data_IF_926471335194
#
_entry.id   IF_926471335194
#
_cell.length_a   1.000
_cell.length_b   1.000
_cell.length_c   1.000
_cell.angle_alpha   90.00
_cell.angle_beta   90.00
_cell.angle_gamma   90.00
#
_symmetry.space_group_name_H-M   'P 1'
#
loop_
_entity.id
_entity.type
_entity.pdbx_description
1 polymer ?
#
# COMPACT_ATOMS: atom_id res chain seq x y z
N UNK A 1 -3.76 41.09 -1.16
CA UNK A 1 -3.32 39.53 -1.12
C UNK A 1 -4.00 38.67 -2.08
N UNK A 2 -3.45 38.35 -3.02
CA UNK A 2 -4.07 36.98 -3.66
C UNK A 2 -4.03 35.60 -2.66
N UNK A 3 -5.28 35.48 -2.80
CA UNK A 3 -6.00 34.19 -2.20
C UNK A 3 -5.63 32.81 -2.54
N UNK A 4 -4.58 32.88 -2.21
CA UNK A 4 -3.93 31.37 -2.54
C UNK A 4 -5.22 30.17 -2.29
N UNK A 5 -6.01 29.67 -2.76
CA UNK A 5 -6.75 29.24 -2.44
C UNK A 5 -6.20 27.79 -2.95
N UNK A 6 -5.97 26.71 -1.52
CA UNK A 6 -5.35 25.30 -1.90
C UNK A 6 -6.56 24.69 -1.60
N UNK A 7 -7.10 24.04 -2.86
CA UNK A 7 -7.90 22.81 -2.79
C UNK A 7 -7.37 21.32 -3.00
N UNK A 8 -8.29 20.21 -2.56
CA UNK A 8 -7.49 19.33 -2.68
C UNK A 8 -8.80 17.82 -2.97
N UNK A 9 -8.37 16.88 -3.28
CA UNK A 9 -9.54 15.88 -3.62
C UNK A 9 -9.59 14.93 -2.45
N UNK A 10 -11.20 14.69 -1.77
CA UNK A 10 -11.17 13.74 -0.91
C UNK A 10 -11.69 12.53 -1.64
N UNK A 11 -11.14 11.11 -1.75
CA UNK A 11 -11.78 9.79 -2.18
C UNK A 11 -12.10 9.10 -1.02
N UNK A 12 -13.83 8.72 -0.69
CA UNK A 12 -13.81 7.63 -0.07
C UNK A 12 -13.50 5.83 -0.88
N UNK A 13 -13.75 5.23 0.07
CA UNK A 13 -13.59 3.93 -0.66
C UNK A 13 -14.09 3.65 -1.84
N UNK A 14 -15.92 3.65 -2.15
CA UNK A 14 -16.03 4.12 -2.90
C UNK A 14 -15.89 4.62 -4.70
N UNK A 15 -15.50 5.35 -3.92
CA UNK A 15 -15.03 6.41 -4.91
C UNK A 15 -13.48 6.30 -5.25
N UNK A 16 -12.27 5.51 -4.81
CA UNK A 16 -11.55 5.24 -5.32
C UNK A 16 -11.99 3.74 -6.02
N UNK A 17 -13.09 2.94 -5.81
CA UNK A 17 -13.38 2.32 -6.47
C UNK A 17 -13.76 2.44 -8.22
N UNK A 18 -14.76 3.54 -7.92
CA UNK A 18 -14.73 4.31 -9.13
C UNK A 18 -13.58 4.38 -9.96
N UNK A 19 -12.75 4.92 -9.43
CA UNK A 19 -11.38 5.57 -9.82
C UNK A 19 -10.55 4.22 -10.50
N UNK A 20 -10.76 2.76 -10.53
CA UNK A 20 -10.20 1.61 -10.58
C UNK A 20 -9.01 1.25 -9.45
N UNK A 21 -9.36 1.51 -8.29
CA UNK A 21 -8.26 0.96 -7.47
C UNK A 21 -7.97 -0.55 -7.70
N UNK A 22 -9.22 -1.55 -7.61
CA UNK A 22 -9.19 -2.51 -8.02
C UNK A 22 -8.11 -3.24 -9.20
N UNK A 23 -8.16 -2.63 -9.96
CA UNK A 23 -7.86 -3.04 -11.45
C UNK A 23 -6.16 -3.47 -11.03
N UNK A 24 -6.06 -4.94 -11.30
CA UNK A 24 -4.95 -5.92 -10.55
C UNK A 24 -4.46 -5.34 -11.87
N UNK A 25 -4.30 -5.85 -12.98
CA UNK A 25 -3.40 -5.60 -14.35
C UNK A 25 -2.85 -4.59 -14.57
N UNK A 26 -3.61 -3.11 -14.17
CA UNK A 26 -2.99 -1.81 -14.45
C UNK A 26 -2.14 -1.95 -13.04
N UNK A 27 -2.51 -2.28 -11.77
CA UNK A 27 -1.40 -2.21 -11.09
C UNK A 27 -0.07 -2.95 -11.08
N UNK A 28 -0.01 -4.18 -12.05
CA UNK A 28 0.80 -4.66 -11.90
C UNK A 28 2.03 -4.07 -12.47
N UNK A 29 1.26 -3.39 -13.84
CA UNK A 29 2.19 -2.48 -15.02
C UNK A 29 2.70 -1.17 -14.47
N UNK A 30 1.90 -0.34 -13.13
CA UNK A 30 2.59 0.40 -12.69
C UNK A 30 3.37 -0.27 -11.69
N UNK A 31 3.20 -1.21 -10.85
CA UNK A 31 3.98 -1.58 -10.24
C UNK A 31 5.62 -2.39 -10.56
N UNK A 32 5.46 -2.69 -12.04
CA UNK A 32 6.60 -3.04 -12.88
C UNK A 32 7.54 -1.42 -12.69
N UNK A 33 6.54 -0.40 -13.08
CA UNK A 33 7.37 0.75 -13.43
C UNK A 33 8.02 1.51 -12.27
N UNK A 34 7.13 1.50 -11.21
CA UNK A 34 7.88 1.44 -9.48
C UNK A 34 9.27 1.36 -9.16
N UNK A 35 9.34 -0.11 -9.88
CA UNK A 35 10.33 -0.97 -9.55
C UNK A 35 12.00 -0.85 -10.22
N UNK A 36 11.37 0.11 -12.03
CA UNK A 36 12.40 0.78 -12.99
C UNK A 36 12.70 2.11 -12.10
N UNK A 37 11.84 2.89 -11.81
CA UNK A 37 12.12 3.80 -10.73
C UNK A 37 13.34 4.11 -9.64
N UNK A 38 12.64 2.66 -9.05
CA UNK A 38 13.70 2.80 -8.01
C UNK A 38 15.02 1.94 -8.11
N UNK A 39 14.91 0.97 -9.35
CA UNK A 39 16.25 0.70 -10.23
C UNK A 39 16.78 1.95 -10.48
N UNK A 40 16.38 3.23 -10.88
CA UNK A 40 16.98 4.34 -11.39
C UNK A 40 17.75 5.32 -10.17
N UNK A 41 16.85 4.99 -8.76
CA UNK A 41 16.89 5.59 -7.88
C UNK A 41 16.23 6.91 -7.78
N UNK A 42 15.24 6.89 -8.67
CA UNK A 42 14.54 8.59 -8.82
C UNK A 42 13.21 7.91 -8.13
N UNK A 43 13.22 8.29 -6.57
CA UNK A 43 12.57 7.84 -5.66
C UNK A 43 13.20 8.43 -4.61
N UNK A 44 12.10 8.60 -3.17
CA UNK A 44 12.66 9.06 -2.04
C UNK A 44 11.97 8.43 -1.51
N UNK A 45 12.17 7.65 0.33
CA UNK A 45 11.90 7.67 0.81
C UNK A 45 11.87 7.82 2.32
N UNK A 46 11.46 7.87 3.74
CA UNK A 46 11.87 8.22 4.88
C UNK A 46 13.16 8.20 5.75
N UNK A 47 13.29 8.95 6.46
CA UNK A 47 14.92 8.20 7.25
C UNK A 47 15.96 8.65 6.67
N UNK A 48 17.43 8.63 7.50
CA UNK A 48 18.24 9.91 7.34
C UNK A 48 19.05 8.79 6.20
N UNK A 49 18.61 7.95 5.61
CA UNK A 49 19.06 7.14 3.81
C UNK A 49 18.41 7.40 2.79
N UNK A 50 17.31 7.87 2.94
CA UNK A 50 16.33 8.25 1.93
C UNK A 50 15.97 7.15 1.72
N UNK A 51 15.21 6.06 2.64
CA UNK A 51 15.17 4.84 1.61
C UNK A 51 15.03 3.86 3.27
N UNK A 52 14.29 4.66 4.65
CA UNK A 52 13.43 4.13 5.18
C UNK A 52 12.44 3.39 5.20
N UNK A 53 11.37 2.30 5.57
CA UNK A 53 10.12 2.03 5.22
C UNK A 53 8.80 2.48 5.78
N UNK A 54 9.29 3.32 6.76
CA UNK A 54 8.45 4.09 7.20
C UNK A 54 9.37 4.38 9.00
N UNK A 55 8.31 4.92 9.56
CA UNK A 55 8.47 5.21 10.94
C UNK A 55 7.11 4.55 11.81
N UNK A 56 7.51 3.85 12.59
CA UNK A 56 6.52 2.81 13.54
C UNK A 56 6.52 3.42 14.93
N UNK A 57 4.77 3.31 15.52
CA UNK A 57 4.62 3.84 16.35
C UNK A 57 4.39 2.30 16.64
N UNK A 58 4.93 1.87 18.50
CA UNK A 58 4.62 0.72 18.96
C UNK A 58 4.14 1.21 20.45
N UNK A 59 3.62 0.33 21.14
CA UNK A 59 2.76 0.37 22.71
C UNK A 59 3.84 -0.41 23.26
N UNK A 60 3.95 -0.13 24.90
CA UNK A 60 4.81 -0.96 25.79
C UNK A 60 3.91 -2.41 26.07
N UNK A 61 4.12 -2.84 26.61
CA UNK A 61 3.79 -4.35 27.09
C UNK A 61 2.86 -3.99 28.63
N UNK A 62 3.33 -3.30 29.12
CA UNK A 62 2.64 -2.58 30.52
C UNK A 62 2.83 -1.23 30.29
N UNK A 63 1.77 -0.52 29.76
CA UNK A 63 1.64 1.06 30.03
C UNK A 63 1.49 1.54 31.31
N UNK A 64 2.21 2.78 31.68
CA UNK A 64 2.42 3.23 32.52
C UNK A 64 1.06 4.36 32.72
N UNK A 65 0.66 4.88 31.89
CA UNK A 65 -0.77 6.10 31.61
C UNK A 65 -1.68 5.26 31.33
N UNK A 66 -3.08 5.39 32.13
CA UNK A 66 -4.30 4.68 32.18
C UNK A 66 -4.69 4.72 30.29
N UNK A 67 -4.60 5.89 29.80
CA UNK A 67 -5.33 5.98 28.29
C UNK A 67 -4.21 5.35 27.52
N UNK A 68 -2.80 5.01 27.74
CA UNK A 68 -1.93 4.24 26.38
C UNK A 68 -2.22 3.23 25.86
N UNK A 69 -2.33 2.89 25.09
CA UNK A 69 -3.17 1.35 24.58
C UNK A 69 -2.14 -0.03 25.00
N UNK A 70 -2.08 -0.90 25.69
CA UNK A 70 -1.40 -1.93 25.76
C UNK A 70 -0.38 -2.45 24.44
N UNK A 71 0.53 -2.49 24.14
CA UNK A 71 0.80 -4.11 22.89
C UNK A 71 0.19 -4.50 22.67
N UNK A 72 -0.08 -5.27 21.17
CA UNK A 72 -1.38 -6.42 21.20
C UNK A 72 -0.27 -6.81 20.09
N UNK A 73 -0.65 -8.20 19.87
CA UNK A 73 -0.38 -9.03 18.42
C UNK A 73 -0.84 -8.01 17.10
N UNK A 74 0.27 -7.89 16.36
CA UNK A 74 0.46 -6.85 15.53
C UNK A 74 0.27 -5.25 15.94
N UNK A 75 0.17 -4.46 16.92
CA UNK A 75 -0.36 -3.42 17.44
C UNK A 75 0.47 -2.11 16.75
N UNK A 76 0.29 -1.50 15.86
CA UNK A 76 0.86 -1.09 15.58
C UNK A 76 0.25 0.57 14.88
N UNK A 77 1.29 1.76 14.48
CA UNK A 77 0.50 2.65 13.73
C UNK A 77 1.79 3.02 13.08
N UNK A 78 1.91 3.18 11.60
CA UNK A 78 2.88 3.54 10.53
C UNK A 78 2.78 4.51 9.92
N UNK A 79 3.63 5.53 9.64
CA UNK A 79 3.50 6.64 8.69
C UNK A 79 5.03 6.41 7.65
N UNK A 80 4.34 5.82 6.27
CA UNK A 80 5.17 5.64 5.10
C UNK A 80 5.37 6.43 4.24
N UNK A 81 6.26 7.54 3.84
CA UNK A 81 6.74 8.79 3.65
C UNK A 81 7.44 8.36 2.17
N UNK A 82 7.04 8.91 1.04
CA UNK A 82 7.96 8.30 -0.24
C UNK A 82 7.66 9.70 -1.26
N UNK A 83 8.60 10.20 -2.07
CA UNK A 83 8.47 10.78 -3.27
C UNK A 83 8.84 9.55 -4.15
N UNK A 84 7.96 9.82 -5.64
CA UNK A 84 8.00 9.23 -6.46
C UNK A 84 8.57 9.90 -7.62
N UNK A 85 9.32 9.77 -8.37
CA UNK A 85 9.64 10.46 -9.55
C UNK A 85 9.01 10.07 -11.26
N UNK A 86 9.74 10.46 -12.57
CA UNK A 86 9.20 9.75 -13.51
C UNK A 86 7.33 10.14 -13.67
N UNK A 87 6.60 10.00 -14.36
CA UNK A 87 5.59 10.71 -14.80
C UNK A 87 4.60 10.95 -13.33
N UNK A 88 5.10 10.25 -12.62
CA UNK A 88 4.08 10.61 -11.19
C UNK A 88 4.55 11.80 -10.78
N UNK A 89 5.82 11.80 -10.33
CA UNK A 89 6.84 13.35 -10.12
C UNK A 89 5.48 13.78 -8.88
N UNK A 90 5.62 12.99 -7.88
CA UNK A 90 4.74 13.25 -6.60
C UNK A 90 5.11 12.85 -4.96
N UNK A 91 4.78 13.45 -4.29
CA UNK A 91 5.14 13.26 -2.65
C UNK A 91 4.03 12.50 -2.14
N UNK A 92 3.77 11.51 -1.31
CA UNK A 92 2.71 11.30 -0.95
C UNK A 92 3.41 10.48 0.73
N UNK A 93 2.25 10.27 1.81
CA UNK A 93 2.26 9.44 2.85
C UNK A 93 0.97 8.29 2.95
N UNK A 94 1.66 7.06 3.49
CA UNK A 94 0.19 6.08 3.96
C UNK A 94 0.58 6.53 5.35
N UNK A 95 -0.55 6.88 5.93
CA UNK A 95 -0.91 6.59 7.26
C UNK A 95 -1.93 5.11 7.68
N UNK A 96 -1.24 4.59 9.04
CA UNK A 96 -1.93 3.85 8.78
C UNK A 96 -2.36 2.73 10.53
N UNK A 97 -2.92 2.34 11.07
CA UNK A 97 -3.21 1.58 12.24
C UNK A 97 -3.15 0.33 11.81
N UNK A 98 -2.95 -0.67 12.23
CA UNK A 98 -3.15 -2.41 12.70
C UNK A 98 -3.07 -2.78 13.93
N UNK A 99 -4.24 -3.59 14.08
CA UNK A 99 -4.53 -3.92 15.57
C UNK A 99 -5.63 -5.62 15.15
N UNK A 100 -5.16 -6.79 15.70
CA UNK A 100 -5.88 -7.78 15.26
C UNK A 100 -7.28 -7.70 16.22
N UNK A 101 -7.37 -6.94 17.22
CA UNK A 101 -8.56 -7.04 17.91
C UNK A 101 -10.05 -6.55 17.46
N UNK A 102 -9.40 -5.47 16.18
CA UNK A 102 -10.31 -4.71 15.20
C UNK A 102 -11.64 -5.44 15.28
N UNK A 103 -11.37 -6.55 14.53
CA UNK A 103 -12.10 -7.93 14.10
C UNK A 103 -13.49 -8.04 14.94
N UNK A 104 -12.70 -7.83 16.80
CA UNK A 104 -13.85 -8.32 17.31
C UNK A 104 -14.85 -7.11 18.10
N UNK A 105 -14.41 -5.67 16.99
CA UNK A 105 -15.22 -4.56 16.89
C UNK A 105 -15.57 -4.71 15.42
N UNK A 106 -15.32 -5.47 14.34
CA UNK A 106 -16.41 -5.35 13.26
C UNK A 106 -15.70 -4.11 12.77
N UNK A 107 -14.61 -4.30 13.16
CA UNK A 107 -13.76 -3.26 11.82
C UNK A 107 -12.66 -3.96 11.14
N UNK A 108 -11.87 -3.35 9.87
CA UNK A 108 -10.78 -4.27 9.35
C UNK A 108 -9.59 -4.08 10.49
N UNK A 109 -8.92 -5.48 10.37
CA UNK A 109 -7.61 -5.39 11.05
C UNK A 109 -6.71 -4.53 10.88
N UNK A 110 -6.61 -3.63 9.63
CA UNK A 110 -5.85 -2.44 9.62
C UNK A 110 -6.83 -1.36 8.51
N UNK A 111 -6.33 0.03 9.00
CA UNK A 111 -7.70 0.83 8.70
C UNK A 111 -6.27 2.16 8.45
N UNK A 112 -6.46 2.29 7.22
CA UNK A 112 -5.21 3.19 6.46
C UNK A 112 -6.04 4.29 5.68
N UNK A 113 -5.41 5.53 5.50
CA UNK A 113 -5.69 6.78 4.68
C UNK A 113 -4.19 7.09 3.91
N UNK A 114 -4.27 7.75 3.06
CA UNK A 114 -3.40 7.98 2.17
C UNK A 114 -3.21 9.55 1.92
N UNK A 115 -2.24 10.29 1.78
CA UNK A 115 -1.88 11.93 0.99
C UNK A 115 -1.58 11.58 -0.07
N UNK A 116 -1.66 12.48 -0.93
CA UNK A 116 -0.40 12.85 -2.21
C UNK A 116 -0.79 14.60 -2.13
N UNK A 117 0.64 14.54 -2.41
CA UNK A 117 1.19 16.57 -2.79
C UNK A 117 2.16 16.54 -3.74
N UNK A 118 1.80 17.70 -4.41
CA UNK A 118 2.45 17.92 -5.55
C UNK A 118 4.08 18.16 -4.83
N UNK A 119 5.35 17.68 -5.86
CA UNK A 119 6.64 17.44 -5.33
C UNK A 119 7.12 18.50 -5.31
N UNK A 120 6.86 19.99 -5.75
CA UNK A 120 7.61 21.18 -5.62
C UNK A 120 6.97 21.76 -4.79
N UNK A 121 5.51 22.49 -4.67
CA UNK A 121 5.06 22.85 -4.09
C UNK A 121 5.00 22.95 -2.41
N UNK A 122 4.30 21.50 -2.47
CA UNK A 122 3.82 20.76 -1.06
C UNK A 122 2.32 20.59 -1.25
N UNK A 123 1.61 21.21 -2.08
CA UNK A 123 0.67 21.78 -2.05
C UNK A 123 -0.41 20.06 -2.32
N UNK A 124 -1.42 19.91 -1.02
CA UNK A 124 -2.39 18.62 -1.32
C UNK A 124 -3.19 18.74 -2.51
N UNK A 125 -2.78 17.10 -2.98
CA UNK A 125 -3.77 16.73 -4.32
C UNK A 125 -4.62 16.22 -3.45
N UNK A 126 -4.70 14.96 -2.97
CA UNK A 126 -5.64 14.04 -2.82
C UNK A 126 -5.82 13.22 -1.40
N UNK A 127 -6.46 13.52 -0.51
CA UNK A 127 -6.67 12.22 0.55
C UNK A 127 -7.65 10.97 0.54
N UNK A 128 -7.08 10.34 0.58
CA UNK A 128 -7.95 8.85 0.01
C UNK A 128 -7.95 7.58 1.04
N UNK A 129 -8.97 6.84 0.96
CA UNK A 129 -8.66 5.46 1.77
C UNK A 129 -7.83 4.99 1.44
N UNK A 130 -7.06 4.19 1.88
CA UNK A 130 -6.02 3.23 1.81
C UNK A 130 -5.94 1.89 1.70
N UNK A 131 -7.29 1.38 2.16
CA UNK A 131 -7.43 -0.17 2.44
C UNK A 131 -7.40 -0.77 1.30
N UNK A 132 -7.90 -0.72 0.04
CA UNK A 132 -7.32 -1.29 -0.98
C UNK A 132 -6.91 -1.24 -1.94
N UNK A 133 -6.18 -0.10 -1.74
CA UNK A 133 -4.95 0.24 -2.88
C UNK A 133 -3.56 -0.12 -2.11
N UNK A 134 -3.72 -0.07 -0.95
CA UNK A 134 -2.55 -1.27 -0.32
C UNK A 134 -2.84 -2.35 -0.10
N UNK A 135 -3.72 -3.14 -0.12
CA UNK A 135 -4.02 -4.36 -0.66
C UNK A 135 -3.78 -4.80 -1.90
N UNK A 136 -4.30 -4.12 -2.87
CA UNK A 136 -3.97 -4.70 -4.35
C UNK A 136 -2.58 -4.18 -4.68
N UNK A 137 -1.87 -3.29 -4.63
CA UNK A 137 -0.81 -3.10 -4.57
C UNK A 137 0.53 -3.98 -3.71
N UNK A 138 0.15 -4.21 -2.89
CA UNK A 138 1.05 -5.72 -1.54
C UNK A 138 0.78 -6.89 -2.44
N UNK A 139 0.02 -7.15 -3.24
CA UNK A 139 -0.44 -8.10 -3.72
C UNK A 139 -0.37 -8.67 -5.31
N UNK A 140 -0.20 -7.26 -6.19
CA UNK A 140 0.45 -6.82 -7.42
C UNK A 140 2.43 -7.47 -7.41
N UNK A 141 2.94 -6.98 -5.93
CA UNK A 141 4.19 -7.80 -5.35
C UNK A 141 4.59 -8.73 -6.49
N UNK A 142 4.01 -10.22 -5.93
CA UNK A 142 4.14 -11.20 -6.40
C UNK A 142 3.79 -11.30 -7.83
N UNK A 143 2.46 -11.12 -8.30
CA UNK A 143 2.36 -10.83 -10.10
C UNK A 143 3.55 -10.12 -10.54
N UNK A 144 4.57 -8.99 -10.07
CA UNK A 144 5.43 -9.01 -10.71
C UNK A 144 6.61 -9.38 -11.17
N UNK A 145 6.66 -10.31 -9.76
CA UNK A 145 7.75 -11.43 -9.41
C UNK A 145 7.70 -12.21 -10.57
N UNK A 146 6.39 -12.90 -10.54
CA UNK A 146 6.20 -14.28 -11.21
C UNK A 146 6.88 -13.82 -12.96
N UNK A 147 6.12 -12.53 -13.12
CA UNK A 147 6.07 -12.39 -14.61
C UNK A 147 7.59 -12.38 -15.18
N UNK A 148 8.33 -12.09 -14.40
CA UNK A 148 10.02 -12.31 -15.14
C UNK A 148 10.68 -13.43 -14.40
N UNK A 149 10.54 -14.09 -13.15
CA UNK A 149 11.03 -14.93 -12.58
C UNK A 149 10.18 -16.35 -12.85
N UNK A 150 8.79 -16.81 -12.75
CA UNK A 150 8.41 -18.04 -13.01
C UNK A 150 8.12 -18.42 -14.10
N UNK A 151 8.41 -20.09 -14.26
CA UNK A 151 8.55 -20.41 -15.76
C UNK A 151 7.28 -20.07 -16.24
N UNK A 152 7.24 -20.29 -17.30
CA UNK A 152 6.13 -19.56 -18.22
C UNK A 152 5.29 -20.62 -18.24
N UNK A 153 5.69 -22.22 -18.24
CA UNK A 153 4.36 -23.36 -18.28
C UNK A 153 4.23 -23.86 -16.50
N UNK A 154 4.21 -22.68 -15.66
CA UNK A 154 3.52 -22.64 -14.12
C UNK A 154 2.20 -23.13 -14.35
N UNK A 155 2.01 -24.24 -13.54
CA UNK A 155 0.20 -24.62 -13.39
C UNK A 155 0.01 -24.78 -12.45
N UNK A 156 0.28 -24.99 -10.91
CA UNK A 156 0.42 -24.97 -9.65
C UNK A 156 1.10 -23.66 -9.02
N UNK A 157 -0.09 -22.73 -8.25
CA UNK A 157 0.40 -22.23 -7.44
C UNK A 157 0.03 -22.48 -5.91
N UNK A 158 0.96 -21.85 -4.59
CA UNK A 158 0.52 -22.47 -3.30
C UNK A 158 0.06 -20.79 -2.46
N UNK A 159 -0.94 -21.18 -1.86
CA UNK A 159 -1.39 -19.86 -0.82
C UNK A 159 -1.35 -19.99 0.87
N UNK A 160 -0.20 -19.11 1.34
CA UNK A 160 -0.03 -19.88 2.77
C UNK A 160 -0.70 -18.97 3.35
N UNK A 161 -2.11 -19.03 4.01
CA UNK A 161 -2.96 -18.34 4.89
C UNK A 161 -4.30 -17.92 3.58
N UNK A 162 -5.59 -17.76 4.17
CA UNK A 162 -6.38 -16.90 3.33
C UNK A 162 -6.82 -15.83 3.35
N UNK A 163 -6.20 -14.80 4.01
CA UNK A 163 -6.21 -13.20 4.22
C UNK A 163 -6.03 -12.50 2.67
N UNK A 164 -6.88 -11.23 3.30
CA UNK A 164 -6.78 -10.22 1.92
C UNK A 164 -5.68 -10.33 1.63
N UNK A 165 -3.94 -10.48 1.99
CA UNK A 165 -3.19 -10.56 0.74
C UNK A 165 -3.20 -11.52 0.20
N UNK A 166 -3.10 -12.68 0.58
CA UNK A 166 -3.38 -13.87 0.10
C UNK A 166 -4.52 -13.60 -1.52
N UNK A 167 -5.30 -13.34 -1.25
CA UNK A 167 -6.31 -13.40 -2.09
C UNK A 167 -5.82 -11.91 -3.10
N UNK A 168 -5.94 -10.93 -3.07
CA UNK A 168 -4.79 -10.36 -3.75
C UNK A 168 -3.82 -10.59 -4.84
N UNK A 169 -2.80 -11.35 -4.13
CA UNK A 169 -1.93 -11.78 -5.15
C UNK A 169 -2.40 -13.41 -5.93
N UNK A 170 -2.94 -13.68 -5.30
CA UNK A 170 -3.66 -14.43 -6.38
C UNK A 170 -4.16 -14.08 -7.17
N UNK A 171 -5.12 -12.95 -7.13
CA UNK A 171 -5.55 -12.28 -8.15
C UNK A 171 -4.34 -12.03 -9.20
N UNK A 172 -3.54 -11.19 -8.61
CA UNK A 172 -1.95 -10.71 -9.45
C UNK A 172 -1.09 -12.36 -10.25
N UNK A 173 -1.42 -13.34 -9.82
CA UNK A 173 -0.81 -14.62 -10.14
C UNK A 173 -1.53 -14.56 -11.30
N UNK A 174 -2.76 -15.04 -11.04
CA UNK A 174 -3.60 -15.14 -12.48
C UNK A 174 -3.57 -14.59 -13.72
N UNK A 175 -3.11 -13.35 -13.28
CA UNK A 175 -2.92 -12.32 -14.48
C UNK A 175 -1.77 -12.27 -15.16
N UNK A 176 -0.73 -12.99 -14.62
CA UNK A 176 0.71 -13.19 -15.12
C UNK A 176 0.76 -14.66 -15.27
N UNK A 177 0.34 -15.70 -14.98
CA UNK A 177 0.33 -17.06 -15.30
C UNK A 177 -0.45 -17.43 -15.82
N UNK A 178 -0.35 -17.62 -16.86
CA UNK A 178 -2.36 -17.84 -17.91
C UNK A 178 -2.35 -19.36 -18.00
N UNK A 179 -1.05 -19.96 -17.27
CA UNK A 179 -1.29 -21.65 -17.37
C UNK A 179 -1.57 -22.11 -16.15
N UNK A 180 -1.76 -21.18 -14.92
CA UNK A 180 -2.24 -21.84 -13.81
C UNK A 180 -3.72 -22.42 -13.56
N UNK A 181 -4.07 -23.32 -13.03
CA UNK A 181 -5.12 -24.40 -13.31
C UNK A 181 -4.79 -25.12 -11.86
N UNK A 182 -4.18 -24.98 -10.79
CA UNK A 182 -4.25 -25.55 -9.77
C UNK A 182 -4.08 -24.44 -8.12
N UNK A 183 -4.68 -24.60 -7.53
CA UNK A 183 -4.30 -23.63 -6.34
C UNK A 183 -3.85 -24.68 -5.20
N UNK A 184 -3.07 -24.54 -3.96
CA UNK A 184 -2.14 -25.33 -3.32
C UNK A 184 -2.60 -24.59 -1.96
#
# INVERSE_FOLDING_TARGET
MNDAKIDFLYLNEKEMIEAGVTDMRRCIDVMTEVYDLMGKGDYVMGGKNKNSHGILISFPDEPEFPNMPKNGPDRRFMAMVAYLGGRFNVAGEKWYGSNRDNLQKGLPRSILMLVLNDADSGAPLAFMSGNLVSSVRTGAIPGVGAKYLARPDSKTCALIGAGVISRTSFMALAEVCHNLDTVK
#
